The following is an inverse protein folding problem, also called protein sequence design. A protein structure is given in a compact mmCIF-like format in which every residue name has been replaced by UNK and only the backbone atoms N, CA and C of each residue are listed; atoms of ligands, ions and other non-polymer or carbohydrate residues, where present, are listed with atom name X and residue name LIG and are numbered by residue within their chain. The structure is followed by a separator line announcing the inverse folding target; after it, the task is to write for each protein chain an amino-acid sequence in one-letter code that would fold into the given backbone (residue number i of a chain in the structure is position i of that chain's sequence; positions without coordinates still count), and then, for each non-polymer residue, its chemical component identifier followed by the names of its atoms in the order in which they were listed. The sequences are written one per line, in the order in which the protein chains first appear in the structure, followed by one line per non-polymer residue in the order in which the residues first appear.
data_IF_651125522175
#
_entry.id   IF_651125522175
#
_cell.length_a   1.000
_cell.length_b   1.000
_cell.length_c   1.000
_cell.angle_alpha   90.00
_cell.angle_beta   90.00
_cell.angle_gamma   90.00
#
_symmetry.space_group_name_H-M   'P 1'
#
loop_
_entity.id
_entity.type
_entity.pdbx_description
1 polymer ?
#
# COMPACT_ATOMS: atom_id res chain seq x y z
N UNK A 1 0.56 25.18 -21.20
CA UNK A 1 0.48 24.13 -22.10
C UNK A 1 0.79 23.07 -21.62
N UNK A 2 1.15 22.19 -20.30
CA UNK A 2 1.70 21.26 -19.75
C UNK A 2 0.58 20.60 -19.65
N UNK A 3 -0.85 20.71 -18.87
CA UNK A 3 -1.80 20.01 -18.73
C UNK A 3 -2.67 19.19 -19.51
N UNK A 4 -2.68 19.70 -21.09
CA UNK A 4 -3.16 18.79 -21.97
C UNK A 4 -2.20 17.99 -22.40
N UNK A 5 -1.16 17.75 -22.00
CA UNK A 5 0.08 16.70 -22.35
C UNK A 5 -0.01 15.64 -21.03
N UNK A 6 -0.18 16.05 -19.99
CA UNK A 6 -0.16 15.19 -18.58
C UNK A 6 -2.15 14.02 -19.35
N UNK A 7 -3.11 15.08 -19.68
CA UNK A 7 -4.29 14.72 -19.77
C UNK A 7 -4.23 13.32 -20.88
N UNK A 8 -3.55 13.50 -22.09
CA UNK A 8 -3.47 12.82 -22.79
C UNK A 8 -2.53 11.58 -22.52
N UNK A 9 -1.29 11.75 -22.08
CA UNK A 9 -0.44 10.93 -21.57
C UNK A 9 -1.28 9.92 -20.41
N UNK A 10 -2.78 9.87 -19.56
CA UNK A 10 -3.53 9.47 -18.52
C UNK A 10 -4.40 8.80 -19.27
N UNK A 11 -4.66 9.37 -20.82
CA UNK A 11 -5.82 8.65 -21.57
C UNK A 11 -4.96 7.65 -22.03
N UNK A 12 -4.08 7.44 -22.68
CA UNK A 12 -2.93 6.38 -23.09
C UNK A 12 -3.01 5.53 -22.58
N UNK A 13 -2.67 5.89 -21.11
CA UNK A 13 -2.00 5.13 -19.98
C UNK A 13 -3.40 3.92 -19.53
N UNK A 14 -4.39 4.65 -19.66
CA UNK A 14 -5.93 4.36 -19.19
C UNK A 14 -6.66 3.03 -20.15
N UNK A 15 -6.52 3.38 -21.34
CA UNK A 15 -6.71 2.87 -22.85
C UNK A 15 -5.71 1.51 -22.39
N UNK A 16 -4.13 1.51 -22.73
CA UNK A 16 -3.73 0.22 -22.24
C UNK A 16 -3.86 -0.66 -21.16
N UNK A 17 -4.04 0.26 -19.89
CA UNK A 17 -4.88 -0.87 -18.67
C UNK A 17 -6.12 -1.52 -19.33
N UNK A 18 -7.13 -0.94 -20.21
CA UNK A 18 -8.21 -1.70 -20.00
C UNK A 18 -8.23 -3.02 -21.09
N UNK A 19 -6.88 -2.53 -22.10
CA UNK A 19 -6.20 -3.77 -23.06
C UNK A 19 -5.64 -4.81 -21.88
N UNK A 20 -5.06 -4.96 -21.16
CA UNK A 20 -4.43 -5.84 -20.19
C UNK A 20 -5.50 -6.08 -19.48
N UNK A 21 -6.54 -5.82 -18.70
CA UNK A 21 -7.82 -5.89 -18.22
C UNK A 21 -8.52 -7.07 -19.37
N UNK A 22 -8.78 -6.85 -20.20
CA UNK A 22 -9.69 -7.59 -21.34
C UNK A 22 -8.53 -8.57 -21.46
N UNK A 23 -7.69 -8.47 -21.35
CA UNK A 23 -6.38 -9.29 -21.79
C UNK A 23 -6.74 -10.81 -21.53
N UNK A 24 -6.39 -10.45 -19.77
CA UNK A 24 -6.34 -11.15 -18.49
C UNK A 24 -8.17 -11.89 -18.42
N UNK A 25 -8.92 -11.07 -18.52
CA UNK A 25 -10.63 -11.60 -18.38
C UNK A 25 -10.43 -12.28 -19.50
N UNK A 26 -10.19 -12.60 -20.54
CA UNK A 26 -10.52 -12.94 -22.08
C UNK A 26 -9.60 -14.23 -22.35
N UNK A 27 -8.78 -14.25 -21.86
CA UNK A 27 -7.03 -15.32 -21.84
C UNK A 27 -7.73 -16.59 -21.28
N UNK A 28 -8.61 -17.38 -21.64
CA UNK A 28 -9.16 -18.73 -20.86
C UNK A 28 -10.16 -19.38 -21.82
N UNK A 29 -11.09 -18.76 -22.60
CA UNK A 29 -12.36 -19.10 -23.03
C UNK A 29 -11.87 -20.20 -24.34
N UNK A 30 -10.96 -20.33 -24.24
CA UNK A 30 -10.53 -21.20 -25.91
C UNK A 30 -10.36 -22.76 -25.51
N UNK A 31 -10.08 -23.16 -24.23
CA UNK A 31 -9.75 -24.37 -24.20
C UNK A 31 -10.11 -25.16 -22.77
N UNK A 32 -10.99 -24.98 -22.28
CA UNK A 32 -12.36 -25.79 -21.13
C UNK A 32 -11.34 -26.77 -20.15
N UNK A 33 -10.22 -26.39 -20.12
CA UNK A 33 -9.01 -27.18 -18.88
C UNK A 33 -8.62 -26.43 -18.24
N UNK A 34 -9.26 -26.51 -16.87
CA UNK A 34 -9.26 -25.35 -15.93
C UNK A 34 -7.55 -25.49 -15.21
N UNK A 35 -6.41 -24.68 -15.25
CA UNK A 35 -5.13 -24.61 -14.67
C UNK A 35 -5.16 -23.17 -14.54
N UNK A 36 -5.94 -22.68 -13.49
CA UNK A 36 -6.15 -21.03 -13.21
C UNK A 36 -4.42 -20.43 -12.59
N UNK A 37 -3.50 -21.66 -12.48
CA UNK A 37 -2.26 -21.36 -11.50
C UNK A 37 -1.74 -20.59 -12.85
N UNK A 38 -1.44 -21.41 -13.87
CA UNK A 38 -0.78 -21.26 -15.32
C UNK A 38 -1.18 -19.95 -16.03
N UNK A 39 -2.63 -20.03 -15.58
CA UNK A 39 -3.03 -18.47 -16.59
C UNK A 39 -2.63 -17.11 -16.14
N UNK A 40 -2.45 -16.97 -14.42
CA UNK A 40 -2.25 -16.33 -13.41
C UNK A 40 -0.60 -15.86 -13.75
N UNK A 41 0.53 -16.52 -13.91
CA UNK A 41 1.93 -16.45 -13.42
C UNK A 41 2.11 -16.27 -15.10
N UNK A 42 1.46 -16.84 -16.19
CA UNK A 42 1.34 -16.17 -17.58
C UNK A 42 1.09 -15.02 -18.05
N UNK A 43 0.06 -14.31 -17.40
CA UNK A 43 -1.02 -12.93 -18.06
C UNK A 43 -0.65 -11.83 -18.04
N UNK A 44 0.34 -11.31 -16.59
CA UNK A 44 0.68 -10.42 -16.08
C UNK A 44 2.18 -10.45 -16.14
N UNK A 45 3.06 -9.57 -17.44
CA UNK A 45 4.09 -9.45 -17.61
C UNK A 45 4.61 -8.41 -16.38
N UNK A 46 4.73 -8.93 -15.31
CA UNK A 46 5.25 -8.21 -13.85
C UNK A 46 6.48 -7.78 -14.13
N UNK A 47 7.37 -8.75 -15.17
CA UNK A 47 9.34 -8.08 -15.26
C UNK A 47 8.91 -7.03 -16.14
N UNK A 48 7.85 -7.17 -17.62
CA UNK A 48 8.05 -5.62 -18.22
C UNK A 48 7.96 -4.24 -17.35
N UNK A 49 6.75 -4.45 -16.20
CA UNK A 49 6.61 -3.29 -16.29
C UNK A 49 7.45 -2.53 -14.74
N UNK A 50 8.09 -4.09 -14.30
CA UNK A 50 8.92 -3.40 -13.49
C UNK A 50 10.46 -3.27 -13.85
N UNK A 51 10.87 -3.73 -14.93
CA UNK A 51 12.14 -3.26 -16.02
C UNK A 51 12.18 -2.00 -16.48
N UNK A 52 10.21 -1.18 -17.10
CA UNK A 52 10.53 -0.16 -18.11
C UNK A 52 10.51 0.73 -16.81
N UNK A 53 9.54 0.61 -15.11
CA UNK A 53 9.94 1.31 -14.28
C UNK A 53 11.92 2.07 -13.91
N UNK A 54 12.47 0.52 -14.10
CA UNK A 54 13.48 0.62 -13.76
C UNK A 54 14.64 1.44 -14.62
N UNK A 55 14.25 1.26 -15.77
CA UNK A 55 15.07 2.13 -17.04
C UNK A 55 14.58 3.17 -16.81
N UNK A 56 13.18 3.89 -16.54
CA UNK A 56 13.11 4.98 -16.65
C UNK A 56 13.38 6.05 -15.67
N UNK A 57 13.14 5.44 -14.25
CA UNK A 57 14.34 5.66 -13.18
C UNK A 57 15.76 5.99 -13.42
N UNK A 58 16.51 4.86 -13.68
CA UNK A 58 17.80 5.33 -14.06
C UNK A 58 18.04 6.40 -15.25
N UNK A 59 17.13 6.18 -16.14
CA UNK A 59 17.36 7.25 -17.16
C UNK A 59 17.07 8.91 -16.67
N UNK A 60 16.03 9.20 -15.89
CA UNK A 60 15.41 10.40 -15.18
C UNK A 60 16.26 11.07 -13.98
N UNK A 61 16.48 9.80 -13.08
CA UNK A 61 17.19 10.44 -11.70
C UNK A 61 15.96 10.83 -10.80
N UNK A 62 16.98 12.36 -10.55
CA UNK A 62 15.80 12.98 -9.58
C UNK A 62 14.61 13.89 -10.08
N UNK A 63 14.68 13.55 -11.63
CA UNK A 63 13.48 14.26 -12.18
C UNK A 63 12.27 12.85 -12.41
N UNK A 64 12.30 12.04 -11.79
CA UNK A 64 11.27 10.53 -12.07
C UNK A 64 10.21 11.10 -11.77
N UNK A 65 9.35 10.92 -12.07
CA UNK A 65 7.73 11.16 -12.52
C UNK A 65 7.01 10.12 -12.12
N UNK A 66 7.15 9.60 -10.04
CA UNK A 66 6.36 8.96 -9.71
C UNK A 66 4.85 8.77 -10.07
N UNK A 67 4.41 9.95 -10.09
CA UNK A 67 2.79 10.16 -10.63
C UNK A 67 2.00 9.21 -11.55
N UNK A 68 2.93 9.10 -12.31
CA UNK A 68 2.56 8.09 -13.63
C UNK A 68 2.42 6.80 -13.02
N UNK A 69 2.99 6.35 -12.63
CA UNK A 69 3.36 4.80 -12.32
C UNK A 69 2.22 4.49 -11.35
N UNK A 70 2.42 5.66 -10.59
CA UNK A 70 1.53 5.61 -9.20
C UNK A 70 0.11 5.27 -10.01
N UNK A 71 -0.52 6.09 -11.17
CA UNK A 71 -1.55 6.17 -11.19
C UNK A 71 -1.68 4.64 -12.18
N UNK A 72 -1.07 4.49 -12.93
CA UNK A 72 -1.35 3.00 -13.54
C UNK A 72 -1.08 1.96 -12.63
N UNK A 73 -0.86 1.71 -11.66
CA UNK A 73 -0.44 0.47 -10.55
C UNK A 73 -2.01 0.93 -10.04
N UNK A 74 -2.54 1.77 -9.56
CA UNK A 74 -3.71 2.03 -9.14
C UNK A 74 -5.00 1.57 -9.32
N UNK A 75 -4.86 2.47 -10.94
CA UNK A 75 -6.02 2.23 -11.59
C UNK A 75 -6.05 0.80 -12.01
N UNK A 76 -4.82 0.37 -12.35
CA UNK A 76 -4.84 -1.77 -12.44
C UNK A 76 -5.85 -2.40 -11.22
N UNK A 77 -5.24 -2.13 -10.09
CA UNK A 77 -5.46 -2.72 -9.07
C UNK A 77 -7.40 -2.20 -9.36
N UNK A 78 -7.71 -0.88 -9.08
CA UNK A 78 -9.20 -0.70 -9.35
C UNK A 78 -10.10 -1.57 -10.88
N UNK A 79 -9.31 -1.58 -11.72
CA UNK A 79 -9.96 -2.20 -12.61
C UNK A 79 -9.87 -3.83 -12.87
N UNK A 80 -8.65 -4.07 -12.08
CA UNK A 80 -8.79 -5.81 -11.75
C UNK A 80 -9.86 -5.88 -10.51
N UNK A 81 -10.29 -4.79 -9.80
CA UNK A 81 -11.17 -4.86 -8.95
C UNK A 81 -12.72 -5.00 -9.72
N UNK A 82 -12.85 -4.45 -10.25
CA UNK A 82 -13.80 -4.21 -11.18
C UNK A 82 -14.24 -5.95 -12.04
N UNK A 83 -13.67 -6.23 -11.91
CA UNK A 83 -13.54 -8.06 -12.51
C UNK A 83 -13.68 -9.14 -11.49
N UNK A 84 -13.46 -8.95 -10.34
CA UNK A 84 -13.06 -9.57 -9.20
C UNK A 84 -14.35 -10.71 -9.33
N UNK A 85 -15.47 -10.22 -9.88
CA UNK A 85 -16.58 -11.55 -9.78
C UNK A 85 -16.85 -12.95 -10.79
N UNK A 86 -15.77 -12.24 -12.08
CA UNK A 86 -15.71 -12.73 -12.90
C UNK A 86 -14.51 -13.70 -12.51
N UNK A 87 -13.30 -13.19 -12.20
CA UNK A 87 -11.92 -14.18 -11.58
C UNK A 87 -12.27 -14.92 -10.54
N UNK A 88 -12.86 -14.90 -9.72
CA UNK A 88 -13.35 -15.99 -8.85
C UNK A 88 -11.43 -15.99 -7.44
N UNK A 89 -11.75 -17.25 -7.69
CA UNK A 89 -10.18 -17.71 -6.90
C UNK A 89 -8.79 -16.83 -7.65
N UNK A 90 -9.04 -16.70 -9.26
CA UNK A 90 -7.60 -16.11 -9.88
C UNK A 90 -7.40 -15.25 -9.24
N UNK A 91 -8.18 -13.95 -8.57
CA UNK A 91 -8.33 -12.30 -7.98
C UNK A 91 -7.18 -12.90 -7.01
N UNK A 92 -7.82 -13.31 -6.15
CA UNK A 92 -6.38 -13.33 -5.15
C UNK A 92 -4.78 -13.70 -5.89
N UNK A 93 -4.74 -14.94 -6.43
CA UNK A 93 -3.50 -15.24 -7.09
C UNK A 93 -3.21 -14.10 -7.83
N UNK A 94 -3.88 -12.92 -8.56
CA UNK A 94 -3.43 -12.07 -9.32
C UNK A 94 -2.75 -10.41 -7.97
N UNK A 95 -3.96 -10.29 -6.88
CA UNK A 95 -3.30 -9.36 -6.06
C UNK A 95 -1.84 -10.10 -5.58
N UNK A 96 -1.86 -11.49 -5.06
CA UNK A 96 -0.47 -11.79 -4.93
C UNK A 96 0.67 -11.79 -5.75
N UNK A 97 0.45 -11.93 -6.67
CA UNK A 97 1.17 -11.39 -8.10
C UNK A 97 1.93 -9.84 -8.19
N UNK A 98 0.60 -8.91 -7.94
CA UNK A 98 0.79 -7.81 -7.62
C UNK A 98 1.98 -7.32 -6.52
N UNK A 99 1.65 -8.31 -5.55
CA UNK A 99 2.26 -8.46 -4.38
C UNK A 99 4.15 -8.51 -4.79
N UNK A 100 4.74 -9.34 -5.20
CA UNK A 100 5.64 -9.68 -5.69
C UNK A 100 6.16 -8.66 -6.76
N UNK A 101 4.92 -7.78 -7.46
CA UNK A 101 5.95 -7.05 -8.60
C UNK A 101 5.91 -5.73 -7.52
N UNK A 102 5.18 -5.47 -6.34
CA UNK A 102 5.51 -4.46 -5.32
C UNK A 102 6.89 -4.69 -4.66
N UNK A 103 7.25 -5.89 -4.22
CA UNK A 103 7.79 -7.03 -3.72
C UNK A 103 9.50 -6.15 -4.48
N UNK A 104 9.33 -6.16 -5.50
CA UNK A 104 10.43 -5.41 -6.70
C UNK A 104 11.20 -4.76 -6.73
N UNK A 105 9.51 -3.89 -6.57
CA UNK A 105 9.51 -2.00 -6.34
C UNK A 105 9.91 -1.54 -5.02
N UNK A 106 10.42 -2.20 -4.61
CA UNK A 106 10.48 -1.56 -2.66
C UNK A 106 11.38 -0.34 -2.63
N UNK A 107 10.78 0.47 -1.59
CA UNK A 107 11.66 1.77 -1.49
C UNK A 107 13.20 1.42 -1.65
N UNK A 108 13.46 0.42 -1.37
CA UNK A 108 15.30 0.07 -1.26
C UNK A 108 15.95 0.46 -2.21
N UNK A 109 15.08 -0.15 -3.43
CA UNK A 109 15.87 0.13 -4.80
C UNK A 109 15.40 1.05 -5.44
N UNK A 110 14.37 1.64 -5.45
CA UNK A 110 13.77 3.15 -5.97
C UNK A 110 13.57 3.92 -4.86
N UNK A 111 14.51 4.99 -4.02
CA UNK A 111 14.01 5.81 -3.00
C UNK A 111 13.29 6.96 -3.70
N UNK A 112 13.37 7.13 -5.16
CA UNK A 112 12.36 8.24 -5.16
C UNK A 112 11.01 8.07 -5.65
N UNK A 113 10.34 6.62 -5.51
CA UNK A 113 9.13 6.19 -5.14
C UNK A 113 8.60 5.48 -4.52
N UNK A 114 9.23 6.31 -3.53
CA UNK A 114 9.09 5.58 -2.05
C UNK A 114 7.39 5.90 -1.47
N UNK A 115 7.13 7.17 -1.70
CA UNK A 115 6.19 7.66 -1.63
C UNK A 115 4.84 7.25 -2.33
N UNK A 116 5.03 7.43 -3.54
CA UNK A 116 3.80 6.30 -4.56
C UNK A 116 3.73 4.76 -3.77
N UNK A 117 4.90 4.11 -3.99
CA UNK A 117 4.70 2.97 -3.49
C UNK A 117 4.59 2.55 -2.33
N UNK A 118 4.56 3.55 -1.01
CA UNK A 118 3.87 2.98 0.21
C UNK A 118 2.52 3.56 0.04
N UNK A 119 1.75 4.24 -0.73
CA UNK A 119 0.57 4.47 -1.13
C UNK A 119 -0.06 3.67 -2.02
N UNK A 120 0.73 2.66 -2.50
CA UNK A 120 0.18 1.73 -3.54
C UNK A 120 -0.10 0.39 -2.61
N UNK A 121 0.98 -0.08 -1.55
CA UNK A 121 0.81 -1.15 -0.43
C UNK A 121 -0.55 -0.21 0.30
N UNK A 122 -1.10 0.43 0.85
CA UNK A 122 -1.93 0.87 1.37
C UNK A 122 -3.46 1.11 0.70
N UNK A 123 -3.16 0.80 -0.56
CA UNK A 123 -4.83 0.76 -1.36
C UNK A 123 -5.79 0.01 -0.65
N UNK A 124 -6.61 0.57 -0.56
CA UNK A 124 -8.04 0.17 0.21
C UNK A 124 -8.40 -0.83 -0.45
N UNK A 125 -8.21 -1.38 -1.86
CA UNK A 125 -9.07 -2.69 -3.03
C UNK A 125 -7.65 -3.77 -3.03
N UNK A 126 -6.58 -3.79 -2.01
CA UNK A 126 -5.27 -4.05 -2.28
C UNK A 126 -5.06 -4.67 -0.85
N UNK A 127 -4.48 -4.15 0.35
CA UNK A 127 -4.18 -4.53 1.17
C UNK A 127 -5.58 -5.11 2.17
N UNK A 128 -6.68 -4.81 2.18
CA UNK A 128 -7.51 -5.26 2.42
C UNK A 128 -7.97 -6.86 2.39
N UNK A 129 -8.13 -6.88 0.64
CA UNK A 129 -8.27 -8.11 0.14
C UNK A 129 -7.18 -9.37 0.23
N UNK A 130 -5.81 -8.42 0.35
CA UNK A 130 -5.20 -9.44 0.42
C UNK A 130 -5.17 -10.05 1.84
N UNK A 131 -4.99 -8.77 3.21
CA UNK A 131 -5.15 -9.87 4.48
C UNK A 131 -6.16 -10.49 4.55
N UNK A 132 -7.74 -10.23 4.42
CA UNK A 132 -8.71 -11.24 4.58
C UNK A 132 -9.13 -12.28 3.85
N UNK A 133 -8.01 -12.03 3.05
CA UNK A 133 -8.03 -13.70 1.84
C UNK A 133 -8.28 -15.08 3.06
N UNK A 134 -8.67 -16.54 2.69
CA UNK A 134 -9.51 -17.25 3.23
C UNK A 134 -7.61 -18.20 3.43
N UNK A 135 -7.60 -18.72 4.92
CA UNK A 135 -6.42 -19.18 4.89
C UNK A 135 -5.32 -19.03 5.42
N UNK A 136 -5.08 -16.95 5.18
CA UNK A 136 -4.34 -16.25 5.40
C UNK A 136 -3.56 -16.49 3.65
N UNK A 137 -3.79 -16.46 3.08
CA UNK A 137 -2.96 -17.26 1.73
C UNK A 137 -1.89 -15.94 1.41
N UNK A 138 -2.33 -14.87 1.20
CA UNK A 138 -1.75 -13.38 1.14
C UNK A 138 -0.99 -12.56 1.92
N UNK A 139 -1.01 -13.38 3.81
CA UNK A 139 -0.68 -12.23 4.72
C UNK A 139 1.24 -12.30 4.23
N UNK A 140 1.55 -13.86 3.63
CA UNK A 140 3.44 -13.95 3.96
C UNK A 140 3.19 -13.12 2.22
N UNK A 141 2.79 -12.89 1.56
CA UNK A 141 3.04 -11.32 0.41
C UNK A 141 2.82 -9.77 0.61
N UNK A 142 1.78 -9.84 1.84
CA UNK A 142 1.98 -8.47 2.75
C UNK A 142 3.34 -7.63 3.55
N UNK A 143 3.78 -9.41 4.02
CA UNK A 143 4.95 -9.17 5.17
C UNK A 143 5.64 -8.66 4.63
N UNK A 144 6.28 -9.36 3.02
CA UNK A 144 7.52 -9.15 2.33
C UNK A 144 7.36 -7.55 2.14
N UNK A 145 6.00 -6.53 1.93
CA UNK A 145 6.12 -5.08 1.75
C UNK A 145 6.00 -4.32 3.29
N UNK A 146 6.29 -4.91 4.08
CA UNK A 146 6.90 -4.58 5.63
C UNK A 146 7.68 -4.62 5.38
N UNK A 147 8.88 -4.67 4.51
CA UNK A 147 10.48 -4.42 4.70
C UNK A 147 10.57 -2.84 4.10
N UNK A 148 9.49 -2.30 4.37
CA UNK A 148 9.43 -1.03 4.49
C UNK A 148 9.88 -0.38 5.60
N UNK A 149 9.69 -0.75 6.51
CA UNK A 149 10.88 -0.61 8.08
C UNK A 149 12.14 -1.22 7.65
N UNK A 150 12.49 -1.83 7.20
CA UNK A 150 14.07 -2.00 6.71
C UNK A 150 14.84 -0.71 6.44
N UNK A 151 13.92 -0.44 4.94
CA UNK A 151 14.27 0.75 4.67
C UNK A 151 14.00 2.17 5.09
N UNK A 152 13.27 2.18 6.50
CA UNK A 152 12.92 3.35 6.69
C UNK A 152 14.09 3.57 8.48
N UNK A 153 14.39 2.23 8.66
CA UNK A 153 15.44 1.93 10.23
C UNK A 153 16.68 2.96 9.94
N UNK A 154 17.66 3.19 8.93
CA UNK A 154 18.56 3.82 8.93
C UNK A 154 18.20 5.53 8.92
N UNK A 155 17.44 6.04 8.38
CA UNK A 155 16.89 7.01 8.92
C UNK A 155 15.97 7.56 10.18
N UNK A 156 16.09 6.44 10.97
CA UNK A 156 15.55 6.48 12.21
C UNK A 156 16.62 7.01 13.12
N UNK A 157 17.43 5.99 12.50
CA UNK A 157 19.02 6.32 13.57
C UNK A 157 19.47 7.61 14.15
N UNK A 158 18.98 8.46 13.44
CA UNK A 158 19.51 9.71 13.69
C UNK A 158 18.51 10.87 14.49
N UNK A 159 18.91 11.56 15.11
CA UNK A 159 17.72 12.78 15.94
C UNK A 159 17.15 13.48 15.34
N UNK A 160 17.93 14.02 13.80
CA UNK A 160 17.27 14.99 12.99
C UNK A 160 17.03 14.56 11.81
N UNK A 161 15.96 13.81 11.79
CA UNK A 161 14.83 13.48 10.69
C UNK A 161 14.48 14.65 9.31
N UNK A 162 15.22 14.54 8.15
CA UNK A 162 14.77 15.34 7.37
C UNK A 162 13.19 15.41 7.13
N UNK A 163 12.60 16.02 6.77
CA UNK A 163 10.59 16.62 6.07
C UNK A 163 10.42 15.08 5.12
N UNK A 164 10.81 14.50 4.61
CA UNK A 164 10.77 13.57 4.07
C UNK A 164 10.62 12.15 5.04
N UNK A 165 11.83 12.48 5.45
CA UNK A 165 11.81 10.83 6.15
C UNK A 165 10.62 11.36 7.11
N UNK A 166 10.54 12.41 8.34
CA UNK A 166 9.47 12.25 9.15
C UNK A 166 7.85 12.14 8.34
N UNK A 167 7.40 12.30 7.32
CA UNK A 167 5.87 11.97 6.66
C UNK A 167 6.28 10.67 6.02
N UNK A 168 7.38 10.15 5.93
CA UNK A 168 7.14 8.64 5.63
C UNK A 168 7.44 7.71 7.08
N UNK A 169 7.83 7.96 7.83
CA UNK A 169 7.39 7.66 9.31
C UNK A 169 6.07 7.64 10.34
N UNK A 170 5.78 9.15 9.90
CA UNK A 170 4.13 9.30 10.14
C UNK A 170 3.13 8.29 9.53
N UNK A 171 3.37 7.76 7.91
CA UNK A 171 2.47 7.43 6.81
C UNK A 171 2.99 5.82 7.85
N UNK A 172 4.04 5.41 8.01
CA UNK A 172 4.33 3.68 8.04
C UNK A 172 4.04 3.61 9.88
N UNK A 173 3.55 4.81 10.19
CA UNK A 173 2.85 4.83 11.70
C UNK A 173 0.94 4.62 11.64
N UNK A 174 0.43 5.40 10.77
CA UNK A 174 -0.79 4.81 10.10
C UNK A 174 -0.94 3.55 9.65
N UNK A 175 -0.32 2.97 8.55
CA UNK A 175 -0.45 1.79 8.75
C UNK A 175 0.08 0.98 10.10
N UNK A 176 0.41 1.24 10.52
CA UNK A 176 0.40 0.20 11.95
C UNK A 176 -0.64 0.18 12.65
N UNK A 177 -1.43 1.88 12.72
CA UNK A 177 -2.91 2.02 13.24
C UNK A 177 -3.80 1.38 12.47
N UNK A 178 -3.44 0.40 11.46
CA UNK A 178 -4.64 0.72 10.53
C UNK A 178 -4.77 -1.08 10.64
N UNK A 179 -3.60 -1.41 10.49
CA UNK A 179 -3.54 -2.86 10.93
C UNK A 179 -3.68 -3.32 12.04
N UNK A 180 -3.41 -2.86 13.34
CA UNK A 180 -3.53 -2.60 14.68
C UNK A 180 -5.09 -3.14 14.82
N UNK A 181 -5.91 -1.78 14.28
CA UNK A 181 -7.39 -1.86 14.34
C UNK A 181 -8.21 -2.90 13.46
N UNK A 182 -7.89 -2.85 12.18
CA UNK A 182 -8.39 -3.97 11.39
C UNK A 182 -7.71 -5.49 11.37
N UNK A 183 -6.58 -5.47 11.61
CA UNK A 183 -5.88 -6.94 11.69
C UNK A 183 -5.39 -7.17 12.63
N UNK A 184 -5.36 -6.99 13.68
CA UNK A 184 -4.86 -7.46 14.47
C UNK A 184 -3.87 -8.70 14.89
N UNK A 185 -4.29 -10.01 14.42
CA UNK A 185 -4.04 -11.14 14.37
C UNK A 185 -2.59 -11.08 13.28
N UNK A 186 -2.92 -10.30 12.38
CA UNK A 186 -1.85 -10.03 11.38
C UNK A 186 -0.43 -9.63 12.03
N UNK A 187 -0.85 -8.40 12.69
CA UNK A 187 0.30 -8.11 13.64
C UNK A 187 0.94 -9.12 14.90
N UNK A 188 0.20 -9.51 15.27
CA UNK A 188 0.19 -10.59 16.53
C UNK A 188 1.28 -11.72 15.96
N UNK A 189 0.45 -12.25 14.28
CA UNK A 189 1.62 -13.75 14.32
C UNK A 189 3.05 -13.19 13.50
N UNK A 190 3.21 -11.83 13.42
CA UNK A 190 4.62 -11.30 12.37
C UNK A 190 5.09 -10.54 13.69
N UNK A 191 4.82 -9.98 14.65
CA UNK A 191 5.61 -9.15 15.39
C UNK A 191 6.96 -9.29 15.87
N UNK A 192 7.38 -10.11 15.41
CA UNK A 192 9.03 -10.50 16.04
C UNK A 192 9.59 -10.08 14.92
N UNK A 193 8.90 -10.49 13.57
CA UNK A 193 9.81 -9.75 12.42
C UNK A 193 9.62 -8.41 12.35
N UNK A 194 8.41 -7.95 12.73
CA UNK A 194 8.76 -6.23 12.52
C UNK A 194 9.24 -5.95 13.56
N UNK A 195 9.43 -6.30 14.70
CA UNK A 195 10.24 -5.53 15.87
C UNK A 195 11.28 -5.73 15.90
N UNK A 196 12.09 -6.69 14.97
CA UNK A 196 13.33 -7.07 14.73
C UNK A 196 13.88 -6.00 13.51
N UNK A 197 12.67 -5.56 12.99
CA UNK A 197 13.41 -4.84 11.53
C UNK A 197 13.39 -3.20 12.25
N UNK A 198 12.26 -2.80 13.59
CA UNK A 198 12.11 -1.59 14.22
C UNK A 198 13.40 -1.19 14.65
N UNK A 199 13.99 0.24 14.86
CA UNK A 199 15.25 0.03 16.00
C UNK A 199 14.72 0.38 17.38
N UNK A 200 15.45 0.12 18.27
CA UNK A 200 14.73 0.11 19.77
C UNK A 200 14.70 0.91 20.47
N UNK A 201 14.79 2.08 19.51
CA UNK A 201 14.32 3.84 20.31
C UNK A 201 13.18 4.40 19.14
N UNK A 202 12.52 3.33 18.81
CA UNK A 202 11.39 3.56 17.97
C UNK A 202 10.11 3.44 18.55
N UNK A 203 10.10 3.70 20.02
CA UNK A 203 9.28 3.26 21.22
C UNK A 203 8.10 3.23 20.61
N UNK A 204 7.36 3.69 20.06
CA UNK A 204 5.75 4.38 18.80
C UNK A 204 5.53 3.13 17.84
N UNK A 205 6.20 3.08 17.15
CA UNK A 205 6.35 1.96 16.48
C UNK A 205 5.65 0.60 16.85
N UNK A 206 6.98 0.09 17.79
CA UNK A 206 7.34 -0.56 18.50
C UNK A 206 6.08 -1.32 19.46
N UNK A 207 6.03 -0.41 20.43
CA UNK A 207 4.25 -0.60 21.32
C UNK A 207 3.47 -1.14 20.34
N UNK A 208 2.84 0.36 19.09
CA UNK A 208 1.73 -0.22 18.14
C UNK A 208 1.55 -1.70 17.89
N UNK A 209 2.72 -2.34 17.47
CA UNK A 209 2.83 -3.81 17.31
C UNK A 209 2.64 -4.92 18.53
N UNK A 210 3.37 -4.67 19.21
CA UNK A 210 3.38 -5.36 20.39
C UNK A 210 1.98 -5.10 21.30
N UNK A 211 1.01 -3.71 20.93
CA UNK A 211 -0.33 -3.89 21.47
C UNK A 211 -1.41 -4.69 20.84
N UNK A 212 -1.40 -5.02 19.44
CA UNK A 212 -2.06 -6.24 19.11
C UNK A 212 -1.71 -7.63 19.85
N UNK A 213 -0.88 -7.76 20.48
CA UNK A 213 -0.87 -9.54 20.77
C UNK A 213 -1.92 -8.82 22.10
N UNK A 214 -2.13 -7.62 22.75
CA UNK A 214 -2.34 -7.80 24.27
C UNK A 214 -3.81 -7.70 23.71
N UNK A 215 -4.44 -7.11 22.81
CA UNK A 215 -5.86 -7.27 21.93
C UNK A 215 -6.21 -9.12 21.14
N UNK A 216 -5.51 -9.98 21.25
CA UNK A 216 -5.86 -11.16 21.06
C UNK A 216 -6.20 -11.92 22.62
N UNK A 217 -5.59 -11.20 23.79
CA UNK A 217 -5.75 -12.03 24.99
C UNK A 217 -6.66 -10.65 25.97
N UNK A 218 -7.86 -11.49 25.78
CA UNK A 218 -8.84 -10.48 26.95
C UNK A 218 -8.06 -10.15 28.60
N UNK A 219 -6.89 -9.08 28.81
CA UNK A 219 -6.79 -8.79 30.28
C UNK A 219 -8.34 -8.51 30.82
N UNK A 220 -7.86 -8.63 32.21
CA UNK A 220 -8.60 -8.51 33.47
C UNK A 220 -8.98 -7.05 33.38
N UNK A 221 -9.93 -5.79 34.16
CA UNK A 221 -9.83 -4.54 33.48
C UNK A 221 -8.94 -4.31 35.15
N UNK A 222 -8.51 -3.26 34.68
CA UNK A 222 -7.25 -2.11 35.43
C UNK A 222 -7.42 -1.75 36.84
N UNK A 223 -7.81 -2.48 37.87
CA UNK A 223 -8.18 -1.85 39.28
C UNK A 223 -6.24 -1.97 39.68
N UNK A 224 -5.38 -1.52 38.62
CA UNK A 224 -3.84 -1.25 38.96
C UNK A 224 -3.43 -0.04 38.54
N UNK A 225 -3.58 1.14 39.57
CA UNK A 225 -3.32 2.91 39.49
C UNK A 225 -1.86 2.55 38.50
N UNK A 226 -1.45 3.05 37.78
CA UNK A 226 -0.64 3.60 36.84
C UNK A 226 -0.89 5.03 36.34
N UNK A 227 0.05 5.54 36.50
CA UNK A 227 -0.20 7.18 36.14
C UNK A 227 0.21 7.44 35.20
N UNK A 228 -1.34 8.81 35.19
CA UNK A 228 -1.73 9.84 34.46
C UNK A 228 -0.26 9.85 33.62
N UNK A 229 -1.00 9.34 32.06
CA UNK A 229 -0.39 10.36 30.85
C UNK A 229 -1.41 9.97 29.92
N UNK A 230 -2.74 11.28 29.51
CA UNK A 230 -3.55 11.71 28.10
C UNK A 230 -3.30 11.42 26.84
N UNK A 231 -2.96 10.09 26.51
CA UNK A 231 -2.67 10.04 24.75
C UNK A 231 -4.53 10.61 24.75
N UNK A 232 -4.15 11.53 24.64
CA UNK A 232 -5.67 12.05 23.08
C UNK A 232 -5.26 11.75 21.92
N UNK A 233 -5.96 10.65 21.40
CA UNK A 233 -5.74 9.98 19.91
C UNK A 233 -6.95 11.75 19.27
N UNK A 234 -6.21 12.25 18.58
CA UNK A 234 -7.08 13.25 17.70
C UNK A 234 -6.70 12.85 16.21
N UNK A 235 -7.88 12.74 15.64
CA UNK A 235 -7.51 11.83 14.07
C UNK A 235 -7.06 13.78 13.46
N UNK A 236 -5.99 13.62 12.43
CA UNK A 236 -5.78 14.48 11.61
C UNK A 236 -5.71 13.98 10.30
N UNK A 237 -6.24 14.67 9.36
CA UNK A 237 -6.31 14.71 7.77
C UNK A 237 -4.87 15.04 7.47
N UNK A 238 -4.30 14.21 6.20
CA UNK A 238 -3.00 14.46 5.36
C UNK A 238 -3.12 15.12 4.22
N UNK A 239 -2.22 16.08 4.13
CA UNK A 239 -1.81 16.91 2.69
C UNK A 239 -0.45 16.30 2.49
N UNK A 240 -0.30 15.75 1.84
CA UNK A 240 0.74 15.39 0.73
C UNK A 240 1.57 16.24 0.29
N UNK A 241 2.57 16.53 0.43
CA UNK A 241 3.12 17.66 -0.36
C UNK A 241 4.33 17.28 -0.81
N UNK A 242 4.43 16.79 -2.07
CA UNK A 242 5.57 16.38 -3.13
C UNK A 242 5.37 17.49 -4.71
N UNK A 243 6.45 18.24 -4.63
CA UNK A 243 6.29 19.49 -6.01
C UNK A 243 5.48 19.97 -5.95
N UNK A 244 5.18 21.18 -4.54
CA UNK A 244 4.25 22.08 -4.77
C UNK A 244 2.67 21.85 -5.25
N UNK A 245 1.60 20.37 -4.84
CA UNK A 245 0.63 19.98 -5.18
C UNK A 245 0.41 19.41 -4.17
N UNK A 246 -0.88 19.60 -3.36
CA UNK A 246 -1.63 18.73 -2.88
C UNK A 246 -2.36 17.59 -2.73
N UNK A 247 -1.90 16.82 -2.63
CA UNK A 247 -3.16 15.38 -2.85
C UNK A 247 -3.91 15.27 -1.68
N UNK A 248 -5.48 15.25 -1.31
CA UNK A 248 -5.88 14.39 -0.58
C UNK A 248 -6.38 13.38 -0.48
N UNK A 249 -6.12 12.24 0.24
CA UNK A 249 -6.79 11.06 0.75
C UNK A 249 -7.97 11.04 1.86
N UNK A 250 -9.05 11.48 1.15
CA UNK A 250 -10.54 10.66 1.83
C UNK A 250 -10.65 9.12 2.68
N UNK A 251 -10.24 8.84 3.68
CA UNK A 251 -11.18 7.76 4.15
C UNK A 251 -11.91 7.76 5.00
N UNK A 252 -13.30 7.50 3.84
CA UNK A 252 -14.53 7.93 4.30
C UNK A 252 -15.31 6.62 3.99
N UNK A 253 -15.47 5.74 5.50
CA UNK A 253 -16.38 4.59 5.68
C UNK A 253 -17.89 5.19 6.48
N UNK A 254 -19.11 5.38 5.21
CA UNK A 254 -20.30 6.01 5.91
C UNK A 254 -20.48 7.73 5.45
N UNK A 255 -21.17 7.68 3.67
CA UNK A 255 -22.53 7.87 3.22
C UNK A 255 -22.72 8.57 1.69
N UNK A 256 -23.71 8.42 1.53
CA UNK A 256 -23.83 8.63 0.10
C UNK A 256 -23.27 9.95 -0.50
N UNK A 257 -22.90 10.49 -1.62
CA UNK A 257 -22.39 11.43 -2.41
C UNK A 257 -23.41 12.54 -2.57
N UNK A 258 -22.77 13.58 -1.85
CA UNK A 258 -23.13 15.29 -2.23
C UNK A 258 -22.06 15.73 -2.96
N UNK A 259 -21.91 16.36 -3.85
CA UNK A 259 -21.24 17.87 -4.21
C UNK A 259 -21.39 18.76 -3.53
N UNK A 260 -20.09 19.30 -2.44
CA UNK A 260 -19.99 20.17 -1.98
C UNK A 260 -18.21 21.15 -2.11
N UNK A 261 -18.65 22.45 -2.90
CA UNK A 261 -17.66 23.02 -3.14
C UNK A 261 -16.97 23.70 -1.89
N UNK A 262 -16.29 24.52 -2.10
CA UNK A 262 -15.52 25.09 -0.59
C UNK A 262 -14.79 24.51 0.78
N UNK A 263 -13.66 24.69 0.67
CA UNK A 263 -12.82 24.42 1.93
C UNK A 263 -12.84 25.62 2.88
N UNK A 264 -13.34 24.43 4.24
CA UNK A 264 -13.22 25.33 5.67
C UNK A 264 -12.85 23.81 6.52
N UNK A 265 -11.72 23.81 7.29
CA UNK A 265 -11.89 23.00 8.07
C UNK A 265 -12.24 23.19 9.57
N UNK A 266 -12.59 22.12 9.99
CA UNK A 266 -12.11 22.12 11.69
C UNK A 266 -12.18 20.57 12.21
#
# INVERSE_FOLDING_TARGET
MANGEFEYAFQVLDAMLRLIVYVIKYHGDASGIDNDKAKVERSLPHQIFVFVLANMYEEQGVLFQQKQFFRFFSSLISDLHSIAEHLGSAYLSLLIAISDTFSSLQSTYFPGFAFSWLCLVLHRLFMPKLLLSENREGWSAFQKLLSLFKFLAPFLKGADLQLASRDLYRSSLRLLFVLLHDFPEFLSEYYFSLCDAIPPHCIQLRNTILSAFLMSIILPPPQLVIDKHPCHVHWSIVSCSGQGEEWLFCICHERPWRRCSTVSCC
#
